data_IF_008804397216
#
_entry.id   IF_008804397216
#
_cell.length_a   1.000
_cell.length_b   1.000
_cell.length_c   1.000
_cell.angle_alpha   90.00
_cell.angle_beta   90.00
_cell.angle_gamma   90.00
#
_symmetry.space_group_name_H-M   'P 1'
#
loop_
_entity.id
_entity.type
_entity.pdbx_description
1 polymer ?
#
# COMPACT_ATOMS: atom_id res chain seq x y z
N UNK A 1 23.14 11.46 3.75
CA UNK A 1 21.71 10.71 2.60
C UNK A 1 21.01 10.89 3.25
N UNK A 2 20.27 12.31 3.25
CA UNK A 2 19.01 12.46 3.89
C UNK A 2 17.70 11.27 3.95
N UNK A 3 17.50 10.37 4.66
CA UNK A 3 16.87 9.13 4.40
C UNK A 3 15.39 9.45 4.81
N UNK A 4 15.26 11.11 5.17
CA UNK A 4 13.75 11.38 5.01
C UNK A 4 13.19 11.16 3.58
N UNK A 5 14.07 11.57 3.08
CA UNK A 5 13.48 11.84 1.22
C UNK A 5 12.90 10.41 1.20
N UNK A 6 13.63 9.33 1.50
CA UNK A 6 13.63 7.96 0.88
C UNK A 6 12.79 7.13 2.13
N UNK A 7 11.70 7.39 2.50
CA UNK A 7 11.08 6.29 3.31
C UNK A 7 10.97 5.00 2.85
N UNK A 8 10.19 4.71 1.89
CA UNK A 8 10.32 2.99 1.62
C UNK A 8 11.75 2.59 1.60
N UNK A 9 12.94 3.02 1.06
CA UNK A 9 14.16 2.52 0.74
C UNK A 9 14.51 2.49 2.51
N UNK A 10 14.40 3.19 3.32
CA UNK A 10 14.44 3.05 5.00
C UNK A 10 13.48 2.07 5.72
N UNK A 11 12.42 2.21 4.93
CA UNK A 11 11.55 0.72 5.86
C UNK A 11 12.30 -0.34 5.72
N UNK A 12 12.70 -0.64 3.85
CA UNK A 12 13.50 -2.00 3.30
C UNK A 12 14.22 -2.33 4.63
N UNK A 13 15.50 -0.84 4.50
CA UNK A 13 16.45 -1.42 5.15
C UNK A 13 16.15 -1.85 6.92
N UNK A 14 15.28 -1.09 7.37
CA UNK A 14 15.39 -1.42 9.15
C UNK A 14 14.38 -2.16 8.92
N UNK A 15 13.44 -3.16 8.45
CA UNK A 15 13.31 -4.11 8.48
C UNK A 15 13.82 -5.14 7.64
N UNK A 16 15.29 -4.99 7.64
CA UNK A 16 15.52 -6.58 7.06
C UNK A 16 15.14 -6.97 5.97
N UNK A 17 14.65 -6.79 4.67
CA UNK A 17 13.35 -7.27 3.66
C UNK A 17 14.52 -7.29 2.82
N UNK A 18 14.70 -9.13 2.62
CA UNK A 18 15.91 -9.45 1.48
C UNK A 18 15.58 -8.99 0.08
N UNK A 19 15.98 -8.74 -1.42
CA UNK A 19 15.57 -8.97 -2.28
C UNK A 19 14.58 -9.21 -2.64
N UNK A 20 14.45 -10.77 -2.63
CA UNK A 20 13.10 -11.74 -3.15
C UNK A 20 11.93 -11.11 -2.49
N UNK A 21 12.05 -10.66 -1.13
CA UNK A 21 10.91 -10.08 -0.22
C UNK A 21 10.74 -8.80 -1.04
N UNK A 22 11.46 -8.07 -1.38
CA UNK A 22 11.41 -6.88 -2.12
C UNK A 22 10.79 -7.25 -3.54
N UNK A 23 11.14 -8.12 -4.34
CA UNK A 23 11.06 -8.16 -5.43
C UNK A 23 9.17 -8.83 -5.29
N UNK A 24 8.76 -9.90 -4.08
CA UNK A 24 7.33 -10.05 -3.80
C UNK A 24 7.17 -8.96 -3.50
N UNK A 25 6.96 -7.66 -2.68
CA UNK A 25 6.15 -6.95 -2.97
C UNK A 25 6.16 -5.74 -4.39
N UNK A 26 7.19 -5.75 -5.11
CA UNK A 26 6.66 -5.33 -6.36
C UNK A 26 5.65 -6.04 -7.67
N UNK A 27 6.13 -7.66 -7.07
CA UNK A 27 5.00 -8.10 -8.12
C UNK A 27 4.07 -7.99 -7.53
N UNK A 28 3.52 -8.16 -6.26
CA UNK A 28 2.26 -7.81 -5.39
C UNK A 28 1.94 -6.70 -5.91
N UNK A 29 2.33 -5.25 -5.54
CA UNK A 29 2.02 -4.01 -6.28
C UNK A 29 1.52 -3.76 -7.53
N UNK A 30 2.20 -4.66 -7.96
CA UNK A 30 1.77 -4.55 -10.07
C UNK A 30 0.45 -5.31 -10.14
N UNK A 31 0.39 -6.57 -9.39
CA UNK A 31 -1.06 -7.19 -9.40
C UNK A 31 -2.05 -6.55 -8.88
N UNK A 32 -1.64 -5.26 -7.61
CA UNK A 32 -3.17 -5.02 -6.95
C UNK A 32 -3.35 -3.43 -8.06
N UNK A 33 -2.42 -2.76 -8.75
CA UNK A 33 -2.53 -2.00 -9.42
C UNK A 33 -2.97 -2.25 -10.66
N UNK A 34 -3.06 -3.42 -11.52
CA UNK A 34 -3.58 -4.04 -12.76
C UNK A 34 -5.09 -3.81 -12.61
N UNK A 35 -5.43 -4.56 -10.86
CA UNK A 35 -6.92 -5.42 -10.42
C UNK A 35 -7.55 -3.74 -10.33
N UNK A 36 -6.45 -3.28 -9.90
CA UNK A 36 -7.20 -1.41 -9.31
C UNK A 36 -7.92 -0.80 -10.61
N UNK A 37 -6.90 -0.68 -11.77
CA UNK A 37 -7.19 -0.19 -12.75
C UNK A 37 -8.31 -0.84 -13.37
N UNK A 38 -8.27 -2.20 -13.50
CA UNK A 38 -9.34 -2.56 -14.53
C UNK A 38 -10.52 -2.72 -13.61
N UNK A 39 -10.83 -2.61 -12.21
CA UNK A 39 -12.18 -2.61 -11.35
C UNK A 39 -12.53 -0.79 -11.74
N UNK A 40 -11.68 0.45 -12.47
CA UNK A 40 -12.02 1.59 -12.16
C UNK A 40 -12.74 1.60 -13.46
N UNK A 41 -11.83 0.92 -14.64
CA UNK A 41 -12.60 0.30 -15.97
C UNK A 41 -14.18 0.50 -15.86
N UNK A 42 -14.30 -0.66 -14.93
CA UNK A 42 -15.38 -1.38 -15.16
C UNK A 42 -16.22 -0.62 -14.07
N UNK A 43 -16.11 0.86 -13.31
CA UNK A 43 -16.93 1.62 -12.71
C UNK A 43 -16.87 1.00 -10.94
N UNK A 44 -16.40 0.35 -10.56
CA UNK A 44 -15.95 -0.06 -8.95
C UNK A 44 -15.57 1.49 -8.44
N UNK A 45 -16.35 1.26 -7.04
CA UNK A 45 -16.38 2.19 -6.37
C UNK A 45 -15.77 1.57 -4.84
N UNK A 46 -15.93 0.75 -4.55
CA UNK A 46 -15.36 0.01 -2.96
C UNK A 46 -13.88 -0.54 -3.91
N UNK A 47 -12.78 -0.02 -3.16
CA UNK A 47 -11.42 -1.07 -3.14
C UNK A 47 -11.13 -1.27 -1.66
N UNK A 48 -11.87 -1.39 -0.67
CA UNK A 48 -11.51 -2.41 0.44
C UNK A 48 -11.21 -3.64 0.17
N UNK A 49 -11.84 -4.58 -0.50
CA UNK A 49 -11.07 -5.82 -0.96
C UNK A 49 -9.50 -5.54 -1.19
N UNK A 50 -9.28 -4.75 -2.10
CA UNK A 50 -7.79 -4.68 -2.93
C UNK A 50 -6.72 -3.83 -1.51
N UNK A 51 -7.46 -3.49 -0.20
CA UNK A 51 -6.90 -2.99 0.70
C UNK A 51 -6.31 -4.25 1.89
N UNK A 52 -7.49 -5.31 2.40
CA UNK A 52 -7.46 -6.49 2.44
C UNK A 52 -6.34 -7.42 2.00
N UNK A 53 -6.41 -7.83 0.38
CA UNK A 53 -5.67 -8.42 -0.21
C UNK A 53 -4.20 -7.81 -0.03
N UNK A 54 -4.07 -6.48 0.08
CA UNK A 54 -2.50 -5.89 0.31
C UNK A 54 -2.07 -6.46 1.48
N UNK A 55 -3.06 -5.68 2.50
CA UNK A 55 -2.83 -6.37 4.10
C UNK A 55 -2.09 -7.55 4.39
N UNK A 56 -3.24 -8.50 3.92
CA UNK A 56 -3.00 -9.82 3.94
C UNK A 56 -1.32 -10.82 3.33
N UNK A 57 -1.22 -9.82 2.04
CA UNK A 57 -0.14 -10.66 1.48
C UNK A 57 0.90 -9.71 1.45
N UNK A 58 0.90 -8.50 2.55
CA UNK A 58 2.16 -7.84 2.89
C UNK A 58 3.42 -8.47 3.96
N UNK A 59 4.64 -8.45 3.66
CA UNK A 59 5.11 -8.76 4.67
C UNK A 59 5.07 -8.51 6.35
N UNK A 60 5.17 -9.93 6.94
CA UNK A 60 4.88 -9.37 8.55
C UNK A 60 5.88 -8.31 8.95
N UNK A 61 7.33 -8.44 8.52
CA UNK A 61 8.15 -7.43 8.74
C UNK A 61 7.41 -6.05 8.70
N UNK A 62 6.34 -5.42 7.60
CA UNK A 62 6.24 -4.16 7.33
C UNK A 62 4.66 -4.10 7.72
N UNK A 63 4.96 -2.66 8.27
CA UNK A 63 3.39 -2.48 8.60
C UNK A 63 2.52 -1.66 7.26
N UNK A 64 1.31 -2.73 7.37
CA UNK A 64 0.60 -2.23 5.72
C UNK A 64 0.54 -0.29 5.99
N UNK A 65 0.00 0.14 6.96
CA UNK A 65 -0.58 1.50 6.83
C UNK A 65 0.80 2.67 6.99
N UNK A 66 2.13 2.38 7.20
CA UNK A 66 3.51 2.82 6.71
C UNK A 66 3.85 3.00 5.44
N UNK A 67 3.79 1.39 5.06
CA UNK A 67 3.95 1.50 3.94
C UNK A 67 3.37 1.98 2.05
N UNK A 68 1.93 2.01 2.74
CA UNK A 68 1.17 3.14 2.09
C UNK A 68 1.71 4.20 1.66
N UNK A 69 1.97 4.81 3.28
CA UNK A 69 2.12 6.53 3.22
C UNK A 69 3.67 6.91 2.13
N UNK A 70 4.71 5.73 3.02
CA UNK A 70 6.02 5.62 1.53
C UNK A 70 5.90 5.17 0.60
N UNK A 71 5.01 4.52 0.04
CA UNK A 71 5.35 4.47 -1.23
C UNK A 71 4.20 5.32 -2.09
N UNK A 72 3.27 6.08 -1.53
CA UNK A 72 2.36 7.87 -2.12
C UNK A 72 3.47 8.33 -1.63
N UNK A 73 4.28 8.38 -0.84
CA UNK A 73 5.34 10.18 -0.45
C UNK A 73 6.21 9.63 -1.84
N UNK A 74 6.80 8.28 -2.08
CA UNK A 74 8.00 8.27 -3.33
C UNK A 74 7.73 8.28 -4.58
N UNK A 75 5.92 8.48 -5.07
CA UNK A 75 5.53 8.24 -6.36
C UNK A 75 5.08 6.57 -6.85
N UNK A 76 5.36 5.62 -5.84
CA UNK A 76 4.77 4.74 -6.07
C UNK A 76 3.35 4.11 -6.51
N UNK A 77 2.47 3.76 -7.49
CA UNK A 77 1.55 3.53 -7.98
C UNK A 77 0.35 4.58 -6.70
N UNK A 78 0.56 5.91 -7.28
CA UNK A 78 -0.25 6.77 -6.16
C UNK A 78 -1.88 6.93 -6.20
N UNK A 79 -1.94 6.20 -7.50
CA UNK A 79 -3.57 6.48 -7.43
C UNK A 79 -4.19 5.34 -6.63
N UNK A 80 -3.45 4.06 -6.75
CA UNK A 80 -3.83 2.68 -6.12
C UNK A 80 -3.62 3.40 -4.38
N UNK A 81 -2.39 3.65 -3.97
CA UNK A 81 -2.03 4.14 -2.42
C UNK A 81 -3.39 5.21 -2.31
N UNK A 82 -3.35 6.29 -2.71
CA UNK A 82 -4.40 7.18 -2.75
C UNK A 82 -5.88 7.01 -2.25
N UNK A 83 -6.04 5.91 -3.14
CA UNK A 83 -7.48 4.80 -2.55
C UNK A 83 -7.39 4.18 -1.23
N UNK A 84 -6.49 3.04 -1.32
CA UNK A 84 -5.78 2.70 0.26
C UNK A 84 -6.14 3.44 1.39
N UNK A 85 -5.37 5.01 1.18
CA UNK A 85 -5.35 5.84 2.00
C UNK A 85 -7.40 6.43 2.65
N UNK A 86 -7.56 6.71 1.49
CA UNK A 86 -9.02 6.90 1.78
C UNK A 86 -9.96 5.87 2.53
N UNK A 87 -9.67 4.44 2.27
CA UNK A 87 -10.46 3.56 2.51
C UNK A 87 -9.92 3.48 4.35
N UNK A 88 -8.96 3.12 4.76
CA UNK A 88 -8.36 3.24 6.03
C UNK A 88 -8.68 4.46 6.35
N UNK A 89 -9.06 5.90 6.06
CA UNK A 89 -9.73 7.70 6.57
C UNK A 89 -11.45 7.17 6.59
N UNK A 90 -11.89 6.13 6.07
CA UNK A 90 -13.72 5.85 6.10
C UNK A 90 -13.67 5.09 7.38
N UNK A 91 -12.53 3.59 7.12
CA UNK A 91 -13.06 3.16 8.61
C UNK A 91 -12.88 2.85 9.88
N UNK A 92 -11.60 3.87 9.72
CA UNK A 92 -11.06 4.59 10.93
C UNK A 92 -12.59 6.16 11.41
N UNK A 93 -13.22 6.26 10.57
CA UNK A 93 -14.40 7.25 11.09
C UNK A 93 -15.93 6.73 11.15
N UNK A 94 -16.05 5.50 10.70
CA UNK A 94 -17.02 4.49 11.13
C UNK A 94 -16.70 3.80 12.53
N UNK A 95 -15.30 3.35 13.03
CA UNK A 95 -15.36 3.09 14.21
C UNK A 95 -15.30 4.15 15.12
N UNK A 96 -15.29 5.56 14.98
CA UNK A 96 -15.43 6.63 15.90
C UNK A 96 -17.30 6.96 16.39
N UNK A 97 -18.20 6.39 15.31
CA UNK A 97 -19.56 6.77 15.49
C UNK A 97 -20.05 6.02 16.18
N UNK A 98 -19.37 4.74 16.62
CA UNK A 98 -20.32 3.38 17.11
C UNK A 98 -20.18 3.38 18.64
#
# INVERSE_FOLDING_TARGET
MDMEQYPLIKLIIENNITKEEYNELLNMLEMLNESYESQKEEGFMDFTSLLIHFAGMLNEKLNPNQMICALKKEGYYPSLMDEFAKVIKRDREDSKRR
#
